data_IF_020957338731
#
_entry.id   IF_020957338731
#
_cell.length_a   1.000
_cell.length_b   1.000
_cell.length_c   1.000
_cell.angle_alpha   90.00
_cell.angle_beta   90.00
_cell.angle_gamma   90.00
#
_symmetry.space_group_name_H-M   'P 1'
#
loop_
_entity.id
_entity.type
_entity.pdbx_description
1 polymer ?
#
# COMPACT_ATOMS: atom_id res chain seq x y z
N UNK A 1 13.39 -8.24 -26.79
CA UNK A 1 13.41 -6.88 -26.09
C UNK A 1 13.13 -7.25 -24.67
N UNK A 2 14.22 -6.78 -24.18
CA UNK A 2 14.06 -6.93 -22.85
C UNK A 2 14.01 -5.70 -21.48
N UNK A 3 12.65 -6.44 -21.22
CA UNK A 3 12.09 -5.51 -19.88
C UNK A 3 11.48 -6.34 -18.53
N UNK A 4 12.54 -6.56 -17.38
CA UNK A 4 12.60 -6.86 -16.70
C UNK A 4 11.91 -5.89 -16.02
N UNK A 5 10.25 -6.33 -15.58
CA UNK A 5 9.65 -5.79 -14.48
C UNK A 5 8.85 -7.17 -14.06
N UNK A 6 9.48 -7.94 -13.26
CA UNK A 6 8.62 -8.39 -12.55
C UNK A 6 6.84 -7.80 -12.10
N UNK A 7 6.04 -8.55 -12.68
CA UNK A 7 4.75 -8.18 -12.22
C UNK A 7 4.74 -7.74 -10.95
N UNK A 8 4.78 -7.29 -10.02
CA UNK A 8 4.45 -6.62 -9.03
C UNK A 8 3.07 -6.35 -8.44
N UNK A 9 2.49 -7.55 -8.71
CA UNK A 9 0.61 -7.99 -8.09
C UNK A 9 0.54 -6.65 -7.21
N UNK A 10 -0.27 -6.03 -7.49
CA UNK A 10 -1.47 -5.00 -6.91
C UNK A 10 -2.10 -5.77 -6.28
N UNK A 11 -2.24 -5.83 -4.47
CA UNK A 11 -3.47 -6.15 -3.90
C UNK A 11 -4.72 -5.44 -4.11
N UNK A 12 -5.77 -6.11 -4.04
CA UNK A 12 -7.25 -5.16 -3.54
C UNK A 12 -7.03 -5.42 -2.19
N UNK A 13 -7.07 -4.04 -1.58
CA UNK A 13 -7.28 -3.97 -0.26
C UNK A 13 -8.44 -3.87 0.51
N UNK A 14 -8.57 -4.85 1.04
CA UNK A 14 -9.67 -5.31 2.27
C UNK A 14 -9.93 -4.93 3.34
N UNK A 15 -10.89 -4.24 3.61
CA UNK A 15 -11.10 -3.44 4.75
C UNK A 15 -10.87 -4.71 6.48
N UNK A 16 -11.37 -5.88 5.97
CA UNK A 16 -11.20 -7.07 6.98
C UNK A 16 -9.81 -7.11 7.46
N UNK A 17 -8.76 -6.68 6.63
CA UNK A 17 -7.19 -6.79 7.18
C UNK A 17 -7.22 -5.84 8.51
N UNK A 18 -8.20 -4.62 8.65
CA UNK A 18 -7.67 -3.77 9.51
C UNK A 18 -8.71 -3.85 10.48
N UNK A 19 -8.21 -4.31 11.87
CA UNK A 19 -8.82 -4.62 12.85
C UNK A 19 -8.14 -3.81 14.44
N UNK A 20 -9.01 -3.72 15.35
CA UNK A 20 -8.24 -3.38 16.67
C UNK A 20 -8.95 -2.20 17.03
N UNK A 21 -8.43 -1.51 17.66
CA UNK A 21 -8.64 0.27 18.16
C UNK A 21 -8.21 1.00 16.74
N UNK A 22 -8.66 2.36 17.12
CA UNK A 22 -8.51 3.85 16.02
C UNK A 22 -6.77 3.82 15.75
N UNK A 23 -6.21 3.59 17.00
CA UNK A 23 -5.00 3.98 16.79
C UNK A 23 -3.92 2.69 16.56
N UNK A 24 -4.40 1.39 16.44
CA UNK A 24 -4.12 0.43 15.91
C UNK A 24 -4.26 0.31 14.21
N UNK A 25 -5.03 0.42 14.13
CA UNK A 25 -5.09 0.93 12.67
C UNK A 25 -4.93 1.84 12.15
N UNK A 26 -4.49 2.90 12.53
CA UNK A 26 -3.70 4.24 12.29
C UNK A 26 -1.94 3.43 11.71
N UNK A 27 -1.31 2.88 12.91
CA UNK A 27 -0.56 2.10 12.78
C UNK A 27 -0.31 0.72 12.05
N UNK A 28 -1.30 0.19 11.23
CA UNK A 28 -1.13 -0.45 10.41
C UNK A 28 -1.24 -0.13 8.90
N UNK A 29 -1.87 1.22 8.69
CA UNK A 29 -1.82 1.88 7.82
C UNK A 29 -0.40 2.47 7.10
N UNK A 30 -0.23 3.38 8.19
CA UNK A 30 0.97 4.26 7.97
C UNK A 30 2.20 4.06 8.85
N UNK A 31 2.41 3.35 9.36
CA UNK A 31 3.92 2.46 9.56
C UNK A 31 4.44 1.00 9.21
N UNK A 32 5.48 1.09 9.03
CA UNK A 32 5.96 -0.34 8.77
C UNK A 32 6.30 -1.06 10.37
N UNK A 33 5.71 -2.68 9.84
CA UNK A 33 5.18 -3.43 10.29
C UNK A 33 6.53 -4.03 10.59
N UNK A 34 8.13 -3.76 10.17
CA UNK A 34 9.17 -4.27 10.87
C UNK A 34 10.06 -3.24 11.86
N UNK A 35 10.16 -2.09 11.61
CA UNK A 35 10.48 -1.00 12.38
C UNK A 35 10.05 -0.33 12.44
N UNK A 36 8.44 -0.13 12.87
CA UNK A 36 7.60 1.25 12.98
C UNK A 36 8.13 2.61 12.75
N UNK A 37 8.70 2.76 11.31
CA UNK A 37 9.19 4.29 10.95
C UNK A 37 7.72 4.43 9.77
N UNK A 38 7.30 5.70 9.60
CA UNK A 38 6.38 5.98 8.83
C UNK A 38 6.62 5.82 7.76
N UNK A 39 5.47 5.11 6.75
CA UNK A 39 5.37 4.78 5.42
C UNK A 39 5.07 6.47 4.42
N UNK A 40 5.71 6.09 3.40
CA UNK A 40 5.81 7.04 2.33
C UNK A 40 5.00 6.56 1.61
N UNK A 41 3.41 6.98 1.44
CA UNK A 41 2.25 6.41 0.67
C UNK A 41 2.39 7.24 -0.70
N UNK A 42 2.13 6.88 -2.05
CA UNK A 42 2.13 7.64 -3.37
C UNK A 42 1.00 7.26 -4.28
N UNK A 43 -0.11 7.48 -4.20
CA UNK A 43 -1.49 6.80 -4.77
C UNK A 43 -1.34 7.97 -6.25
N UNK A 44 -1.94 6.85 -7.55
CA UNK A 44 -1.80 7.30 -8.68
C UNK A 44 -3.43 6.70 -8.85
N UNK A 45 -4.35 8.22 -9.33
CA UNK A 45 -5.51 7.48 -9.13
C UNK A 45 -6.07 7.42 -11.07
N UNK A 46 -6.74 6.64 -11.54
CA UNK A 46 -7.51 6.35 -12.74
C UNK A 46 -8.65 6.40 -12.68
N UNK A 47 -9.10 7.54 -12.81
CA UNK A 47 -10.95 7.70 -12.93
C UNK A 47 -11.31 7.07 -14.57
N UNK A 48 -10.80 6.66 -14.78
CA UNK A 48 -11.25 5.59 -16.22
C UNK A 48 -12.01 4.19 -15.97
N UNK A 49 -10.93 3.54 -15.51
CA UNK A 49 -11.88 2.20 -14.40
C UNK A 49 -11.37 2.35 -12.69
N UNK A 50 -12.05 3.72 -12.36
CA UNK A 50 -12.07 4.25 -10.94
C UNK A 50 -11.92 2.89 -10.20
N UNK A 51 -10.47 3.48 -10.31
CA UNK A 51 -9.33 2.59 -9.17
C UNK A 51 -8.15 3.60 -8.37
N UNK A 52 -7.88 3.72 -7.70
CA UNK A 52 -6.36 4.08 -6.93
C UNK A 52 -5.57 3.15 -7.02
N UNK A 53 -4.32 3.45 -7.24
CA UNK A 53 -2.81 2.30 -7.05
C UNK A 53 -2.06 2.71 -5.90
N UNK A 54 -2.22 2.43 -4.94
CA UNK A 54 -1.46 3.28 -3.83
C UNK A 54 -0.34 2.40 -3.91
N UNK A 55 1.10 2.93 -3.91
CA UNK A 55 2.55 2.38 -3.13
C UNK A 55 3.11 2.52 -1.87
N UNK A 56 3.32 1.73 -1.19
CA UNK A 56 3.49 2.16 0.26
C UNK A 56 5.24 1.87 0.33
N UNK A 57 6.00 2.53 0.73
CA UNK A 57 7.75 2.12 0.97
C UNK A 57 8.13 2.76 2.41
N UNK A 58 8.64 1.67 2.47
CA UNK A 58 9.36 2.41 4.11
C UNK A 58 10.81 2.80 3.92
N UNK A 59 11.14 3.89 4.05
CA UNK A 59 12.37 5.02 3.98
C UNK A 59 13.30 4.35 4.54
N UNK A 60 13.42 3.90 5.43
CA UNK A 60 14.45 3.44 6.98
C UNK A 60 14.98 2.19 6.25
N UNK A 61 13.67 1.08 6.48
CA UNK A 61 14.35 -0.61 6.08
C UNK A 61 14.12 -0.92 4.61
N UNK A 62 13.32 -0.16 4.00
CA UNK A 62 12.98 -0.61 2.19
C UNK A 62 12.70 -2.30 2.38
N UNK A 63 12.02 -2.69 3.23
CA UNK A 63 11.72 -4.17 3.33
C UNK A 63 9.86 -4.35 3.13
N UNK A 64 9.07 -3.19 3.36
CA UNK A 64 8.12 -3.07 3.59
C UNK A 64 7.19 -2.51 2.38
N UNK A 65 7.46 -2.91 1.32
CA UNK A 65 6.97 -2.45 0.32
C UNK A 65 5.95 -2.80 -0.61
N UNK A 66 4.75 -2.05 -0.70
CA UNK A 66 3.53 -2.72 -0.49
C UNK A 66 2.64 -1.74 -1.72
N UNK A 67 2.36 -3.05 -2.65
CA UNK A 67 1.12 -2.18 -3.44
C UNK A 67 -0.04 -2.39 -3.77
N UNK A 68 -1.39 -1.31 -3.44
CA UNK A 68 -2.27 -1.83 -3.09
C UNK A 68 -3.86 -0.83 -4.48
N UNK A 69 -4.81 -1.81 -5.11
CA UNK A 69 -5.39 -1.11 -5.68
C UNK A 69 -6.87 -0.51 -4.47
N UNK A 70 -7.42 0.42 -4.41
CA UNK A 70 -8.43 0.54 -3.93
C UNK A 70 -9.85 1.17 -5.07
N UNK A 71 -10.95 0.54 -5.14
CA UNK A 71 -12.02 0.41 -6.08
C UNK A 71 -12.81 1.82 -5.70
N UNK A 72 -13.35 2.71 -6.14
CA UNK A 72 -14.41 3.53 -5.95
C UNK A 72 -15.41 3.94 -6.60
N UNK A 73 -16.48 2.79 -6.41
CA UNK A 73 -17.39 2.88 -6.87
C UNK A 73 -18.20 3.39 -6.35
#
# INVERSE_FOLDING_TARGET
>A
MSSSEMDLDYKIELFEEYYGDVDHVKKLMNECNICSSKLVLSHLSDYTNMVIKETARCPECGSNNRKFVHIIN
#
